data_IF_225945178998
#
_entry.id   IF_225945178998
#
_cell.length_a   1.000
_cell.length_b   1.000
_cell.length_c   1.000
_cell.angle_alpha   90.00
_cell.angle_beta   90.00
_cell.angle_gamma   90.00
#
_symmetry.space_group_name_H-M   'P 1'
#
loop_
_entity.id
_entity.type
_entity.pdbx_description
1 polymer ?
#
# COMPACT_ATOMS: atom_id res chain seq x y z
N UNK A 1 -15.71 -7.03 6.55
CA UNK A 1 -14.24 -6.95 7.06
C UNK A 1 -14.16 -5.40 5.77
N UNK A 2 -13.31 -4.91 6.15
CA UNK A 2 -12.74 -3.85 4.91
C UNK A 2 -11.14 -4.65 4.77
N UNK A 3 -11.32 -4.22 3.85
CA UNK A 3 -9.28 -4.95 3.04
C UNK A 3 -8.86 -3.23 2.83
N UNK A 4 -7.31 -2.94 3.78
CA UNK A 4 -6.60 -2.14 3.04
C UNK A 4 -5.57 -2.28 2.63
N UNK A 5 -5.18 -1.77 1.74
CA UNK A 5 -4.16 -2.13 0.47
C UNK A 5 -3.24 -0.78 0.83
N UNK A 6 -1.71 -0.50 0.75
CA UNK A 6 -0.79 0.36 1.01
C UNK A 6 0.12 0.50 0.08
N UNK A 7 -0.02 1.15 -0.38
CA UNK A 7 1.16 1.28 -1.60
C UNK A 7 2.05 2.92 -1.69
N UNK A 8 3.16 2.85 -1.83
CA UNK A 8 4.39 3.95 -1.90
C UNK A 8 5.15 3.91 -2.84
N UNK A 9 6.49 4.35 -2.93
CA UNK A 9 6.51 4.60 -4.25
C UNK A 9 7.41 3.52 -5.14
N UNK A 10 8.23 2.98 -3.80
CA UNK A 10 9.05 1.89 -4.34
C UNK A 10 9.13 0.16 -3.37
N UNK A 11 8.28 0.23 -2.34
CA UNK A 11 7.22 -0.68 -1.96
C UNK A 11 7.97 -0.81 -0.20
N UNK A 12 9.08 0.40 0.03
CA UNK A 12 9.94 -0.19 1.33
C UNK A 12 9.48 1.08 2.33
N UNK A 13 8.47 1.87 2.22
CA UNK A 13 7.88 2.76 3.43
C UNK A 13 6.67 2.52 3.75
N UNK A 14 6.10 1.62 3.62
CA UNK A 14 4.80 1.42 4.06
C UNK A 14 4.27 0.02 5.58
N UNK A 15 5.51 -0.45 6.00
CA UNK A 15 5.65 -1.21 6.94
C UNK A 15 5.28 -0.37 8.47
N UNK A 16 5.90 0.55 9.24
CA UNK A 16 5.15 1.02 10.30
C UNK A 16 3.80 1.66 10.02
N UNK A 17 2.93 2.04 8.91
CA UNK A 17 1.51 2.73 9.04
C UNK A 17 0.75 1.64 9.01
N UNK A 18 1.37 0.07 8.06
CA UNK A 18 0.82 -1.26 8.44
C UNK A 18 0.17 -1.80 9.97
N UNK A 19 1.41 -1.58 10.41
CA UNK A 19 1.72 -2.22 12.08
C UNK A 19 0.74 -1.49 12.75
N UNK A 20 0.97 0.28 12.54
CA UNK A 20 -0.15 0.94 12.77
C UNK A 20 -1.82 0.39 12.95
N UNK A 21 -2.35 0.14 11.72
CA UNK A 21 -3.26 0.02 11.34
C UNK A 21 -3.69 -1.62 12.15
N UNK A 22 -3.31 -2.28 12.30
CA UNK A 22 -3.05 -3.84 12.44
C UNK A 22 -3.42 -3.72 13.83
N UNK A 23 -2.26 -2.94 14.56
CA UNK A 23 -2.05 -2.94 16.33
C UNK A 23 -3.00 -1.97 17.00
N UNK A 24 -3.10 -0.83 16.58
CA UNK A 24 -4.11 0.08 16.86
C UNK A 24 -5.66 0.63 16.89
N UNK A 25 -5.69 0.03 14.92
CA UNK A 25 -7.00 0.01 14.45
C UNK A 25 -8.27 -1.13 14.61
N UNK A 26 -7.01 -2.12 14.53
CA UNK A 26 -7.81 -3.77 14.19
C UNK A 26 -7.79 -4.15 12.90
N UNK A 27 -7.76 -3.12 12.06
CA UNK A 27 -7.13 -3.47 10.82
C UNK A 27 -7.28 -5.42 10.27
N UNK A 28 -7.58 -6.46 10.02
CA UNK A 28 -6.74 -7.54 10.13
C UNK A 28 -6.93 -7.98 8.51
N UNK A 29 -6.96 -7.10 7.71
CA UNK A 29 -6.48 -7.34 6.59
C UNK A 29 -5.81 -6.25 5.52
N UNK A 30 -4.55 -6.18 5.86
CA UNK A 30 -3.56 -5.18 5.90
C UNK A 30 -2.39 -6.06 4.55
N UNK A 31 -2.37 -5.47 3.44
CA UNK A 31 -1.22 -5.47 2.28
C UNK A 31 -0.57 -4.45 1.91
N UNK A 32 0.62 -4.88 1.70
CA UNK A 32 1.18 -3.95 1.17
C UNK A 32 2.03 -4.39 -0.40
N UNK A 33 2.26 -3.54 -1.39
CA UNK A 33 2.41 -3.46 -2.37
C UNK A 33 4.18 -3.80 -2.89
N UNK A 34 5.15 -4.44 -2.94
CA UNK A 34 6.33 -4.92 -2.70
C UNK A 34 7.23 -3.88 -4.09
N UNK A 35 6.54 -3.79 -5.15
CA UNK A 35 7.49 -2.80 -5.93
C UNK A 35 6.90 -1.09 -6.33
N UNK A 36 5.92 -1.01 -5.41
CA UNK A 36 5.09 0.67 -5.34
C UNK A 36 4.65 0.59 -6.69
N UNK A 37 4.43 2.07 -6.54
CA UNK A 37 3.66 2.85 -7.66
C UNK A 37 4.84 2.81 -8.94
N UNK A 38 5.51 3.18 -9.13
CA UNK A 38 6.96 3.34 -9.77
C UNK A 38 6.48 1.86 -11.07
N UNK A 39 6.60 1.07 -10.25
CA UNK A 39 6.03 -0.69 -11.42
C UNK A 39 4.79 -0.25 -11.76
N UNK A 40 3.87 -0.06 -11.45
CA UNK A 40 2.49 0.01 -11.80
C UNK A 40 2.76 0.90 -13.13
N UNK A 41 2.91 1.86 -12.96
CA UNK A 41 3.05 2.97 -14.10
C UNK A 41 3.99 2.44 -15.28
N UNK A 42 5.13 1.98 -14.57
CA UNK A 42 6.27 1.71 -15.61
C UNK A 42 5.92 0.45 -16.75
N UNK A 43 4.23 -0.60 -16.21
CA UNK A 43 3.52 -2.03 -16.37
C UNK A 43 2.87 -1.19 -18.08
N UNK A 44 2.63 0.33 -17.75
CA UNK A 44 1.75 0.89 -18.87
C UNK A 44 0.23 1.22 -17.87
N UNK A 45 0.42 0.93 -16.59
CA UNK A 45 -1.07 0.82 -16.21
C UNK A 45 -1.74 2.15 -16.00
N UNK A 46 -2.76 3.00 -16.26
CA UNK A 46 -3.15 3.73 -16.15
C UNK A 46 -3.06 4.54 -13.91
N UNK A 47 -2.89 5.80 -13.95
CA UNK A 47 -3.21 6.32 -12.43
C UNK A 47 -3.34 7.27 -13.08
N UNK A 48 -4.38 8.23 -11.55
CA UNK A 48 -4.52 9.44 -11.69
C UNK A 48 -4.09 10.34 -10.56
N UNK A 49 -4.02 11.65 -10.85
CA UNK A 49 -3.69 12.60 -10.15
C UNK A 49 -4.47 13.49 -9.64
N UNK A 50 -4.81 13.72 -8.04
CA UNK A 50 -5.89 14.85 -8.09
C UNK A 50 -5.24 16.13 -8.14
#
# INVERSE_FOLDING_TARGET
MSQIILICRTGNRTGALARHLVEKLGYTQVYSVQNGITRWVSDGNPAARH
#
